data_IF_436937881130
#
_entry.id   IF_436937881130
#
_cell.length_a   1.000
_cell.length_b   1.000
_cell.length_c   1.000
_cell.angle_alpha   90.00
_cell.angle_beta   90.00
_cell.angle_gamma   90.00
#
_symmetry.space_group_name_H-M   'P 1'
#
loop_
_entity.id
_entity.type
_entity.pdbx_description
1 polymer ?
#
# COMPACT_ATOMS: atom_id res chain seq x y z
N UNK A 1 -21.09 -6.25 5.81
CA UNK A 1 -21.37 -7.33 7.10
C UNK A 1 -21.87 -6.15 8.09
N UNK A 2 -22.83 -5.81 8.15
CA UNK A 2 -23.85 -4.40 8.85
C UNK A 2 -23.88 -5.70 10.10
N UNK A 3 -23.41 -4.95 11.72
CA UNK A 3 -23.70 -5.42 13.12
C UNK A 3 -22.67 -6.79 13.27
N UNK A 4 -21.80 -6.68 12.97
CA UNK A 4 -20.79 -8.19 12.91
C UNK A 4 -19.38 -7.39 13.55
N UNK A 5 -18.63 -7.72 14.41
CA UNK A 5 -17.53 -7.60 14.79
C UNK A 5 -16.26 -6.54 13.73
N UNK A 6 -17.14 -7.01 12.72
CA UNK A 6 -15.99 -6.45 10.89
C UNK A 6 -16.85 -5.68 10.29
N UNK A 7 -17.94 -4.83 10.86
CA UNK A 7 -18.82 -3.80 10.35
C UNK A 7 -17.34 -2.73 9.90
N UNK A 8 -17.91 -2.47 8.89
CA UNK A 8 -16.82 -1.11 8.32
C UNK A 8 -15.10 -1.78 8.25
N UNK A 9 -14.89 -2.90 7.99
CA UNK A 9 -13.34 -3.27 7.58
C UNK A 9 -13.13 -3.43 6.81
N UNK A 10 -12.14 -3.38 6.36
CA UNK A 10 -11.28 -3.29 4.78
C UNK A 10 -11.67 -4.73 4.63
N UNK A 11 -11.92 -5.28 2.92
CA UNK A 11 -11.71 -6.81 2.67
C UNK A 11 -10.94 -6.53 1.40
N UNK A 12 -9.58 -7.57 1.89
CA UNK A 12 -8.70 -7.67 0.75
C UNK A 12 -9.17 -9.05 -0.14
N UNK A 13 -9.45 -9.72 -1.89
CA UNK A 13 -9.47 -10.86 -1.28
C UNK A 13 -8.62 -11.32 -3.00
N UNK A 14 -8.09 -12.30 -3.04
CA UNK A 14 -7.35 -12.95 -4.61
C UNK A 14 -8.40 -13.09 -5.05
N UNK A 15 -7.44 -13.17 -6.65
CA UNK A 15 -8.49 -13.60 -7.85
C UNK A 15 -8.84 -15.06 -7.68
N UNK A 16 -9.66 -16.05 -7.84
CA UNK A 16 -9.84 -17.25 -7.93
C UNK A 16 -9.01 -17.84 -9.42
N UNK A 17 -8.03 -17.26 -10.06
CA UNK A 17 -7.47 -17.73 -11.22
C UNK A 17 -5.99 -17.07 -10.96
N UNK A 18 -5.57 -16.58 -9.85
CA UNK A 18 -3.89 -15.60 -9.24
C UNK A 18 -3.50 -14.74 -9.80
N UNK A 19 -4.60 -13.97 -10.97
CA UNK A 19 -4.05 -13.07 -11.89
C UNK A 19 -3.97 -11.52 -11.12
N UNK A 20 -4.33 -11.31 -10.21
CA UNK A 20 -4.38 -10.36 -9.04
C UNK A 20 -5.44 -10.59 -7.72
N UNK A 21 -5.93 -9.44 -7.32
CA UNK A 21 -6.49 -9.59 -6.27
C UNK A 21 -7.42 -7.77 -6.11
N UNK A 22 -8.43 -7.84 -5.50
CA UNK A 22 -9.43 -7.01 -5.09
C UNK A 22 -9.74 -6.31 -3.57
N UNK A 23 -9.73 -5.02 -3.54
CA UNK A 23 -9.94 -4.45 -2.30
C UNK A 23 -11.29 -3.99 -2.50
N UNK A 24 -11.93 -4.03 -0.74
CA UNK A 24 -13.31 -3.81 -1.04
C UNK A 24 -13.24 -2.58 0.42
N UNK A 25 -13.18 -1.44 0.17
CA UNK A 25 -12.85 -0.46 1.68
C UNK A 25 -14.32 0.31 1.95
N UNK A 26 -15.32 0.18 2.98
CA UNK A 26 -16.07 0.64 3.32
C UNK A 26 -15.69 2.17 3.46
N UNK A 27 -16.87 3.31 3.01
CA UNK A 27 -16.68 5.21 2.96
C UNK A 27 -17.40 5.17 4.10
N UNK A 28 -17.41 6.38 4.73
CA UNK A 28 -18.12 6.93 5.38
C UNK A 28 -19.48 7.56 5.32
N UNK A 29 -19.58 8.20 4.04
CA UNK A 29 -20.76 8.32 3.42
C UNK A 29 -21.75 7.03 2.77
N UNK A 30 -21.31 6.18 3.08
CA UNK A 30 -22.14 4.46 2.69
C UNK A 30 -21.89 3.88 1.21
N UNK A 31 -21.29 4.81 0.64
CA UNK A 31 -20.28 4.42 -0.43
C UNK A 31 -18.95 3.05 -0.35
N UNK A 32 -18.41 2.28 -1.37
CA UNK A 32 -17.15 1.77 -0.86
C UNK A 32 -16.59 1.64 -2.35
N UNK A 33 -15.32 1.87 -1.51
CA UNK A 33 -13.91 1.54 -2.89
C UNK A 33 -13.91 0.43 -3.51
N UNK A 34 -13.99 -0.25 -4.37
CA UNK A 34 -13.22 -1.46 -4.68
C UNK A 34 -12.51 -1.51 -6.09
N UNK A 35 -11.02 -2.30 -5.89
CA UNK A 35 -10.85 -1.66 -7.17
C UNK A 35 -9.61 -2.86 -7.23
N UNK A 36 -9.30 -3.14 -8.54
CA UNK A 36 -9.11 -4.66 -9.33
C UNK A 36 -7.31 -4.59 -9.13
N UNK A 37 -6.72 -5.10 -8.86
CA UNK A 37 -5.02 -4.78 -8.88
C UNK A 37 -4.68 -6.21 -9.69
N UNK A 38 -3.93 -5.90 -10.75
CA UNK A 38 -3.72 -7.32 -11.51
C UNK A 38 -2.31 -6.92 -12.08
N UNK A 39 -1.25 -7.94 -12.63
CA UNK A 39 -0.37 -7.72 -13.15
C UNK A 39 -0.05 -7.07 -14.92
N UNK A 40 0.48 -6.30 -15.33
CA UNK A 40 0.24 -5.35 -16.15
C UNK A 40 0.14 -6.17 -17.46
N UNK A 41 1.14 -7.43 -17.41
CA UNK A 41 1.25 -8.15 -18.94
C UNK A 41 -0.35 -9.13 -18.96
N UNK A 42 -0.47 -9.78 -17.83
CA UNK A 42 -1.83 -10.26 -17.24
C UNK A 42 -2.93 -9.47 -17.93
N UNK A 43 -3.04 -7.92 -17.35
CA UNK A 43 -4.34 -7.44 -18.09
C UNK A 43 -4.22 -7.14 -19.44
N UNK A 44 -3.20 -6.74 -19.70
CA UNK A 44 -3.15 -6.82 -21.04
C UNK A 44 -3.27 -7.42 -22.16
N UNK A 45 -2.95 -8.87 -21.38
CA UNK A 45 -3.27 -10.04 -22.64
C UNK A 45 -5.04 -10.30 -22.09
N UNK A 46 -5.54 -10.22 -21.17
CA UNK A 46 -7.01 -10.31 -20.54
C UNK A 46 -7.74 -9.28 -21.16
N UNK A 47 -7.40 -8.34 -21.62
CA UNK A 47 -7.93 -7.15 -22.05
C UNK A 47 -7.93 -7.58 -23.72
N UNK A 48 -7.48 -8.19 -24.75
CA UNK A 48 -7.53 -8.12 -25.90
C UNK A 48 -8.68 -8.57 -26.60
N UNK A 49 -9.34 -9.72 -25.97
CA UNK A 49 -10.45 -10.63 -26.58
C UNK A 49 -11.76 -9.01 -26.43
N UNK A 50 -11.36 -8.10 -25.55
CA UNK A 50 -12.32 -7.18 -25.51
C UNK A 50 -12.26 -6.37 -26.66
N UNK A 51 -13.24 -6.60 -27.56
CA UNK A 51 -13.35 -5.81 -29.38
C UNK A 51 -14.53 -4.61 -29.07
N UNK A 52 -15.01 -4.70 -27.88
CA UNK A 52 -16.13 -3.38 -27.76
C UNK A 52 -16.10 -1.94 -28.65
N UNK A 53 -16.57 -1.49 -29.09
CA UNK A 53 -15.93 -0.23 -29.64
C UNK A 53 -16.35 0.74 -28.45
N UNK A 54 -15.39 1.34 -27.51
CA UNK A 54 -15.65 2.30 -27.27
C UNK A 54 -14.46 2.39 -25.62
N UNK A 55 -13.68 2.97 -25.90
CA UNK A 55 -12.69 2.42 -24.45
C UNK A 55 -13.11 2.33 -22.88
N UNK A 56 -14.08 3.20 -22.48
CA UNK A 56 -14.83 3.43 -21.29
C UNK A 56 -15.78 2.15 -20.98
N UNK A 57 -16.46 1.55 -22.51
CA UNK A 57 -17.08 0.35 -22.03
C UNK A 57 -16.82 -1.08 -21.78
N UNK A 58 -15.06 -0.79 -22.95
CA UNK A 58 -14.28 -1.87 -23.06
C UNK A 58 -13.95 -2.28 -21.80
N UNK A 59 -13.59 -0.87 -20.76
CA UNK A 59 -12.84 -1.09 -19.51
C UNK A 59 -14.03 -0.93 -18.24
N UNK A 60 -15.10 -1.08 -18.38
CA UNK A 60 -16.36 -1.50 -17.52
C UNK A 60 -16.63 -3.07 -17.95
N UNK A 61 -16.81 -3.64 -19.23
CA UNK A 61 -16.97 -5.04 -19.22
C UNK A 61 -16.00 -5.86 -18.36
N UNK A 62 -14.59 -5.04 -18.95
CA UNK A 62 -13.40 -6.04 -18.27
C UNK A 62 -13.29 -6.11 -16.70
N UNK A 63 -13.80 -4.88 -16.30
CA UNK A 63 -13.29 -4.85 -14.79
C UNK A 63 -14.67 -5.64 -14.03
N UNK A 64 -15.69 -5.53 -14.45
CA UNK A 64 -16.98 -6.26 -14.01
C UNK A 64 -16.73 -7.64 -14.66
N UNK A 65 -15.97 -8.39 -15.28
CA UNK A 65 -15.72 -9.79 -15.76
C UNK A 65 -14.91 -10.29 -14.50
N UNK A 66 -13.52 -9.25 -14.53
CA UNK A 66 -12.38 -9.43 -13.15
C UNK A 66 -13.18 -9.62 -11.93
N UNK A 67 -14.03 -8.61 -11.52
CA UNK A 67 -14.52 -8.75 -10.39
C UNK A 67 -15.07 -9.88 -9.70
N UNK A 68 -16.35 -10.68 -10.89
CA UNK A 68 -16.58 -11.94 -10.50
C UNK A 68 -15.91 -13.19 -10.17
N UNK A 69 -14.36 -12.57 -10.45
CA UNK A 69 -13.26 -13.65 -9.91
C UNK A 69 -13.20 -13.64 -8.76
N UNK A 70 -13.53 -12.94 -7.74
CA UNK A 70 -13.91 -12.32 -6.03
C UNK A 70 -15.08 -12.69 -5.74
N UNK A 71 -15.66 -13.73 -5.24
CA UNK A 71 -16.88 -14.01 -4.85
C UNK A 71 -17.20 -13.38 -3.57
N UNK A 72 -16.00 -13.56 -2.59
CA UNK A 72 -16.50 -12.36 -1.42
C UNK A 72 -16.54 -11.04 -1.89
N UNK A 73 -16.05 -11.00 -2.01
CA UNK A 73 -16.02 -8.88 -2.66
C UNK A 73 -17.61 -8.73 -3.17
N UNK A 74 -18.23 -9.79 -4.37
CA UNK A 74 -19.77 -9.87 -4.96
C UNK A 74 -21.20 -10.03 -3.78
N UNK A 75 -20.68 -10.84 -3.06
CA UNK A 75 -20.67 -11.01 -1.77
C UNK A 75 -21.16 -9.98 -0.97
N UNK A 76 -20.23 -9.22 -0.58
CA UNK A 76 -20.21 -7.79 0.21
C UNK A 76 -21.04 -6.95 -0.46
N UNK A 77 -20.38 -6.70 -1.84
CA UNK A 77 -21.44 -6.09 -2.98
C UNK A 77 -23.26 -5.83 -2.70
N UNK A 78 -23.37 -6.78 -2.84
CA UNK A 78 -25.02 -7.23 -2.62
C UNK A 78 -25.81 -7.03 -3.95
N UNK A 79 -26.74 -5.89 -3.48
CA UNK A 79 -27.19 -5.25 -4.46
C UNK A 79 -26.92 -3.66 -4.80
N UNK A 80 -25.77 -3.20 -4.75
CA UNK A 80 -24.95 -2.39 -4.70
C UNK A 80 -24.57 -1.96 -5.86
N UNK A 81 -24.80 -0.31 -6.53
CA UNK A 81 -24.60 -0.19 -7.88
C UNK A 81 -23.71 0.65 -7.87
N UNK A 82 -22.66 0.47 -9.23
CA UNK A 82 -21.43 1.48 -9.82
C UNK A 82 -21.93 3.05 -9.68
N UNK A 83 -21.94 3.87 -8.68
CA UNK A 83 -21.36 5.14 -8.55
C UNK A 83 -20.76 6.40 -9.65
N UNK A 84 -21.42 6.88 -10.24
CA UNK A 84 -21.09 8.17 -11.32
C UNK A 84 -20.96 9.03 -10.63
N UNK A 85 -20.23 9.75 -10.97
CA UNK A 85 -20.25 11.78 -10.48
C UNK A 85 -20.29 11.93 -11.44
N UNK A 86 -21.17 13.41 -11.96
CA UNK A 86 -20.76 14.36 -13.05
C UNK A 86 -19.38 15.08 -13.73
N UNK A 87 -19.20 13.99 -14.54
CA UNK A 87 -18.15 14.66 -15.49
C UNK A 87 -16.82 13.78 -14.79
N UNK A 88 -17.13 12.40 -14.24
CA UNK A 88 -15.86 11.65 -13.98
C UNK A 88 -16.37 10.44 -14.39
N UNK A 89 -15.39 9.50 -14.94
CA UNK A 89 -15.70 8.38 -15.51
C UNK A 89 -15.58 7.17 -13.95
N UNK A 90 -16.63 6.28 -14.15
CA UNK A 90 -17.27 5.16 -13.67
C UNK A 90 -15.93 4.59 -12.82
N UNK A 91 -15.49 4.13 -13.60
CA UNK A 91 -13.78 3.05 -13.57
C UNK A 91 -13.00 3.74 -13.96
N UNK A 92 -12.04 4.12 -13.13
CA UNK A 92 -10.88 4.44 -13.21
C UNK A 92 -9.07 3.46 -13.46
N UNK A 93 -8.58 3.94 -13.97
CA UNK A 93 -7.48 3.09 -14.33
C UNK A 93 -5.84 3.61 -13.96
N UNK A 94 -5.78 3.25 -13.33
CA UNK A 94 -3.74 3.63 -13.19
C UNK A 94 -2.78 2.55 -13.08
N UNK A 95 -1.90 2.74 -13.59
CA UNK A 95 -0.23 1.87 -13.86
C UNK A 95 0.98 2.38 -13.91
N UNK A 96 1.73 1.52 -14.21
CA UNK A 96 2.91 2.14 -14.17
C UNK A 96 3.41 2.95 -12.52
N UNK A 97 2.67 2.58 -11.52
CA UNK A 97 2.88 3.11 -9.95
C UNK A 97 4.09 2.46 -9.32
N UNK A 98 4.96 1.16 -9.40
CA UNK A 98 5.94 0.56 -8.75
C UNK A 98 7.03 1.45 -9.27
N UNK A 99 7.62 2.30 -8.38
CA UNK A 99 9.40 2.76 -8.36
C UNK A 99 9.75 3.07 -7.04
N UNK A 100 10.73 3.61 -7.39
CA UNK A 100 11.97 3.89 -6.36
C UNK A 100 12.87 4.65 -7.07
N UNK A 101 13.45 6.27 -6.50
CA UNK A 101 14.15 6.92 -6.82
C UNK A 101 15.22 6.39 -5.99
N UNK A 102 16.52 6.84 -6.94
CA UNK A 102 18.23 5.94 -6.66
C UNK A 102 18.55 7.07 -5.41
N UNK A 103 18.08 7.87 -4.55
CA UNK A 103 18.57 8.23 -3.80
C UNK A 103 16.97 9.38 -2.97
N UNK A 104 17.09 9.37 -1.75
CA UNK A 104 15.98 9.99 -1.07
C UNK A 104 16.14 11.69 -0.41
N UNK A 105 17.29 11.94 -0.54
CA UNK A 105 18.11 13.47 -0.22
C UNK A 105 19.31 13.57 -0.80
N UNK A 106 19.74 14.88 -1.17
CA UNK A 106 20.73 15.48 -1.39
C UNK A 106 21.12 16.42 -1.31
N UNK A 107 21.92 17.51 -1.51
CA UNK A 107 22.11 19.29 -1.36
C UNK A 107 21.11 19.90 -1.38
N UNK A 108 21.03 20.57 -0.19
CA UNK A 108 19.39 21.88 -0.15
C UNK A 108 18.19 20.90 -0.71
N UNK A 109 18.33 19.22 -0.56
CA UNK A 109 16.67 18.70 -0.82
C UNK A 109 16.15 17.68 -0.12
N UNK A 110 15.24 16.76 0.08
CA UNK A 110 14.53 15.66 0.57
C UNK A 110 13.23 15.39 -0.48
N UNK A 111 13.06 14.51 0.05
CA UNK A 111 11.94 13.34 -1.01
C UNK A 111 11.15 12.93 -0.03
N UNK A 112 9.81 12.72 -0.23
CA UNK A 112 9.23 12.32 0.23
C UNK A 112 7.69 11.86 -0.01
N UNK A 113 7.34 10.62 0.11
CA UNK A 113 6.16 9.99 0.15
C UNK A 113 6.52 10.01 -1.81
N UNK A 114 5.20 9.53 -2.67
CA UNK A 114 5.08 8.94 -3.99
C UNK A 114 6.24 9.73 -4.90
N UNK A 115 6.64 11.26 -4.15
CA UNK A 115 7.90 11.61 -5.00
C UNK A 115 9.09 10.53 -5.28
N UNK A 116 9.20 10.22 -3.91
CA UNK A 116 10.52 9.15 -4.17
C UNK A 116 10.00 7.64 -4.28
N UNK A 117 8.98 7.21 -4.14
CA UNK A 117 8.88 5.89 -4.30
C UNK A 117 7.22 5.62 -4.10
N UNK A 118 6.83 4.35 -4.46
CA UNK A 118 5.64 3.39 -4.33
C UNK A 118 5.65 2.21 -4.84
N UNK A 119 4.93 1.71 -3.68
CA UNK A 119 5.08 -0.02 -3.99
C UNK A 119 3.86 -0.81 -4.56
N UNK A 120 2.90 -0.78 -3.80
CA UNK A 120 1.52 -1.51 -4.18
C UNK A 120 0.89 -0.97 -3.07
N UNK A 121 -0.66 -0.65 -3.22
CA UNK A 121 -1.85 -0.32 -2.62
C UNK A 121 -1.95 -1.75 -1.67
N UNK A 122 -1.97 -2.75 -1.54
CA UNK A 122 -2.28 -4.55 -0.80
C UNK A 122 -2.07 -3.75 0.72
N UNK A 123 -1.22 -2.92 1.43
CA UNK A 123 -0.83 -3.04 2.33
C UNK A 123 -1.40 -1.27 3.35
N UNK A 124 -1.86 -0.60 1.97
CA UNK A 124 -2.30 0.60 2.47
C UNK A 124 -1.01 1.73 2.53
N UNK A 125 0.40 1.23 2.35
CA UNK A 125 1.82 1.43 3.22
C UNK A 125 2.32 3.06 2.77
N UNK A 126 1.79 3.39 1.73
CA UNK A 126 1.76 4.77 0.77
C UNK A 126 1.75 5.53 1.86
N UNK A 127 0.72 5.92 2.92
CA UNK A 127 0.36 7.28 3.35
C UNK A 127 1.40 6.95 4.64
N UNK A 128 1.56 5.37 4.60
CA UNK A 128 2.88 5.72 6.02
C UNK A 128 3.61 5.78 5.69
N UNK A 129 4.59 5.90 4.46
CA UNK A 129 6.15 6.18 3.98
C UNK A 129 5.65 7.62 4.04
N UNK A 130 4.71 8.00 3.23
CA UNK A 130 4.71 9.74 3.16
C UNK A 130 4.46 10.37 4.31
N UNK A 131 4.15 10.23 5.60
CA UNK A 131 3.93 10.68 6.58
C UNK A 131 5.74 10.38 7.25
N UNK A 132 6.22 8.89 7.09
CA UNK A 132 7.61 8.82 7.90
C UNK A 132 8.41 9.93 6.90
N UNK A 133 8.46 9.45 6.09
CA UNK A 133 9.35 10.32 4.91
C UNK A 133 9.28 12.02 5.15
N UNK A 134 7.83 12.46 5.42
CA UNK A 134 7.83 13.79 5.50
C UNK A 134 8.29 13.82 7.21
N UNK A 135 7.97 13.78 8.06
CA UNK A 135 8.53 13.36 9.29
C UNK A 135 10.45 13.58 9.23
N UNK A 136 10.85 12.67 8.45
CA UNK A 136 11.98 12.40 8.66
C UNK A 136 12.69 13.68 7.90
N UNK A 137 12.10 14.01 6.84
CA UNK A 137 12.52 15.45 6.22
C UNK A 137 12.57 16.73 6.90
N UNK A 138 11.41 16.84 7.72
CA UNK A 138 11.17 17.71 8.88
C UNK A 138 12.09 17.53 9.62
N UNK A 139 12.58 16.61 10.55
CA UNK A 139 13.39 17.07 11.31
C UNK A 139 14.92 16.88 10.92
N UNK A 140 15.24 16.60 9.68
CA UNK A 140 16.47 16.88 9.39
C UNK A 140 17.14 18.06 8.64
N UNK A 141 16.02 18.25 8.26
CA UNK A 141 15.84 19.95 7.53
C UNK A 141 15.92 20.89 8.96
N UNK A 142 15.49 20.67 9.87
CA UNK A 142 15.28 21.53 11.24
C UNK A 142 16.27 21.48 11.84
N UNK A 143 17.12 20.22 12.13
CA UNK A 143 18.43 19.87 12.81
C UNK A 143 19.34 20.53 11.95
N UNK A 144 19.62 20.51 10.61
CA UNK A 144 20.63 21.03 9.60
C UNK A 144 20.70 22.40 9.63
N UNK A 145 19.32 22.90 10.04
CA UNK A 145 19.35 24.59 9.83
C UNK A 145 20.01 25.38 11.29
N UNK A 146 19.80 24.38 12.09
CA UNK A 146 19.71 24.77 14.17
C UNK A 146 21.45 24.34 13.75
N UNK A 147 22.20 23.70 12.69
CA UNK A 147 23.56 23.62 13.26
C UNK A 147 23.54 22.25 14.11
N UNK A 148 22.86 22.08 14.67
CA UNK A 148 22.85 20.50 15.42
C UNK A 148 23.50 19.51 14.61
N UNK A 149 23.36 19.29 13.45
CA UNK A 149 23.97 18.32 12.43
C UNK A 149 24.51 18.90 11.22
N UNK A 150 25.32 18.40 10.46
CA UNK A 150 25.71 19.03 9.05
C UNK A 150 24.73 18.21 8.32
N UNK A 151 24.37 19.25 6.90
CA UNK A 151 23.81 19.03 5.70
C UNK A 151 23.39 17.41 5.47
N UNK A 152 25.14 17.56 4.98
CA UNK A 152 25.49 15.97 4.43
C UNK A 152 24.89 14.81 5.47
N UNK A 153 25.10 14.65 6.32
CA UNK A 153 24.66 13.88 7.71
C UNK A 153 23.09 13.67 8.02
N UNK A 154 22.39 15.25 7.86
CA UNK A 154 21.69 14.89 7.60
C UNK A 154 20.51 14.21 6.83
N UNK A 155 20.83 14.98 5.48
CA UNK A 155 20.48 14.26 4.45
C UNK A 155 21.00 12.33 4.11
N UNK A 156 21.91 12.05 4.56
CA UNK A 156 21.99 10.80 4.43
C UNK A 156 21.10 10.05 5.44
N UNK A 157 20.85 11.04 6.56
CA UNK A 157 19.82 9.78 7.42
C UNK A 157 18.76 9.90 7.28
N UNK A 158 18.57 10.90 6.49
CA UNK A 158 16.27 10.75 5.43
C UNK A 158 16.94 9.76 4.68
N UNK A 159 18.12 9.72 3.43
CA UNK A 159 18.00 8.95 2.95
C UNK A 159 17.91 7.37 2.98
N UNK A 160 18.79 7.16 3.91
CA UNK A 160 18.80 5.67 4.79
C UNK A 160 17.19 5.30 5.24
N UNK A 161 16.78 6.36 6.01
CA UNK A 161 15.17 5.71 6.92
C UNK A 161 14.33 5.58 5.73
N UNK A 162 14.12 6.14 4.76
CA UNK A 162 13.45 5.87 3.62
C UNK A 162 13.82 4.79 2.66
N UNK A 163 14.92 4.63 2.47
CA UNK A 163 14.81 3.14 1.46
C UNK A 163 14.90 2.21 2.85
N UNK A 164 15.21 1.99 3.81
CA UNK A 164 14.82 0.80 5.04
C UNK A 164 13.64 0.70 4.47
N UNK A 165 12.74 1.92 4.59
CA UNK A 165 11.17 1.78 5.23
C UNK A 165 10.61 1.11 3.56
N UNK A 166 11.04 1.50 2.71
CA UNK A 166 10.79 1.17 1.38
C UNK A 166 11.14 -0.30 1.17
N UNK A 167 12.04 -0.69 1.41
CA UNK A 167 13.01 -2.00 1.32
C UNK A 167 11.99 -2.87 2.03
N UNK A 168 11.74 -2.89 3.15
CA UNK A 168 10.70 -3.56 4.04
C UNK A 168 9.56 -3.86 3.73
N UNK A 169 9.08 -2.91 3.38
CA UNK A 169 7.61 -3.52 2.67
C UNK A 169 7.60 -3.70 1.56
N UNK A 170 8.68 -3.52 0.54
CA UNK A 170 9.16 -4.52 -0.72
C UNK A 170 8.68 -5.43 -0.58
N UNK A 171 9.77 -6.53 0.17
CA UNK A 171 9.64 -7.77 0.76
C UNK A 171 8.21 -8.07 0.89
N UNK A 172 7.85 -7.52 1.91
CA UNK A 172 6.14 -7.97 1.76
C UNK A 172 5.56 -8.43 1.10
N UNK A 173 5.44 -7.19 0.27
CA UNK A 173 4.36 -6.95 -0.68
C UNK A 173 4.86 -8.51 -2.15
N UNK A 174 6.29 -8.35 -1.92
CA UNK A 174 6.70 -9.34 -2.89
C UNK A 174 6.50 -10.95 -2.51
N UNK A 175 6.56 -11.32 -1.19
CA UNK A 175 6.12 -12.25 -0.17
C UNK A 175 4.72 -12.66 -0.18
N UNK A 176 3.93 -11.34 -0.46
CA UNK A 176 2.26 -11.46 -0.72
C UNK A 176 1.90 -12.18 -1.63
N UNK A 177 2.20 -11.14 -3.03
CA UNK A 177 2.26 -11.60 -4.44
C UNK A 177 3.08 -13.06 -4.87
N UNK A 178 4.06 -13.51 -4.19
CA UNK A 178 3.87 -15.23 -4.30
C UNK A 178 3.03 -15.76 -3.73
N UNK A 179 2.28 -15.56 -2.75
CA UNK A 179 1.18 -16.15 -1.87
C UNK A 179 -0.40 -16.29 -3.22
N UNK A 180 -0.19 -14.87 -3.30
CA UNK A 180 -1.70 -14.48 -4.16
C UNK A 180 -1.19 -15.11 -5.82
N UNK A 181 0.34 -15.65 -6.33
CA UNK A 181 0.30 -16.68 -7.45
C UNK A 181 0.36 -17.87 -7.15
N UNK A 182 0.31 -18.44 -6.56
CA UNK A 182 0.70 -19.94 -5.81
C UNK A 182 -0.10 -20.20 -4.86
N UNK A 183 -1.94 -20.33 -4.75
CA UNK A 183 -2.74 -20.41 -3.74
C UNK A 183 -2.60 -21.90 -3.48
N UNK A 184 -2.11 -22.48 -4.37
CA UNK A 184 -1.93 -24.37 -3.54
C UNK A 184 -0.73 -24.60 -2.78
N UNK A 185 0.29 -23.35 -2.45
CA UNK A 185 1.15 -23.53 -1.99
C UNK A 185 1.43 -22.84 -0.77
N UNK A 186 1.31 -23.27 0.32
CA UNK A 186 1.50 -22.53 1.68
C UNK A 186 2.93 -21.66 1.76
N UNK A 187 3.09 -20.30 1.42
CA UNK A 187 4.10 -20.02 1.46
C UNK A 187 4.24 -18.92 2.38
N UNK A 188 3.36 -17.89 2.37
CA UNK A 188 2.76 -17.11 3.81
C UNK A 188 1.73 -17.30 5.05
N UNK A 189 0.96 -18.61 4.62
CA UNK A 189 0.36 -19.38 5.64
C UNK A 189 0.57 -20.36 5.45
N UNK A 190 0.48 -21.16 7.07
CA UNK A 190 0.00 -22.37 7.14
C UNK A 190 -1.70 -22.91 6.24
N UNK A 191 -1.50 -24.48 6.07
CA UNK A 191 -2.65 -24.86 4.86
C UNK A 191 -3.94 -24.48 5.49
N UNK A 192 -3.58 -24.25 7.15
CA UNK A 192 -5.44 -23.96 8.12
C UNK A 192 -5.59 -22.48 8.04
N UNK A 193 -4.95 -21.32 7.56
CA UNK A 193 -4.95 -19.79 7.70
C UNK A 193 -5.39 -19.00 6.83
N UNK A 194 -6.66 -18.85 6.81
CA UNK A 194 -7.41 -18.18 5.94
C UNK A 194 -7.22 -16.58 5.51
N UNK A 195 -6.55 -15.85 6.08
CA UNK A 195 -5.87 -14.32 6.21
C UNK A 195 -4.72 -14.10 6.17
N UNK A 196 -4.21 -12.73 6.06
CA UNK A 196 -2.84 -12.77 6.28
C UNK A 196 -2.10 -11.87 7.46
N UNK A 197 -3.13 -12.54 8.85
CA UNK A 197 -2.64 -11.27 10.05
C UNK A 197 -1.41 -11.86 10.57
N UNK A 198 -0.86 -13.00 9.83
CA UNK A 198 0.68 -13.47 10.50
C UNK A 198 1.86 -12.82 10.02
N UNK A 199 1.59 -12.66 8.57
CA UNK A 199 2.22 -11.50 7.80
C UNK A 199 2.35 -9.83 8.38
N UNK A 200 1.03 -9.62 8.71
CA UNK A 200 1.00 -8.42 9.62
C UNK A 200 1.46 -8.14 10.75
N UNK A 201 1.40 -9.54 11.59
CA UNK A 201 2.39 -9.24 12.72
C UNK A 201 3.94 -9.39 12.83
N UNK A 202 4.62 -10.29 12.01
CA UNK A 202 6.05 -10.34 11.32
C UNK A 202 5.94 -8.70 11.25
N UNK A 203 5.09 -7.48 10.40
CA UNK A 203 5.49 -6.51 10.13
C UNK A 203 5.34 -5.76 10.96
N UNK A 204 4.41 -6.30 12.05
CA UNK A 204 3.70 -4.93 13.02
C UNK A 204 5.22 -4.25 13.66
N UNK A 205 6.66 -4.57 13.60
CA UNK A 205 7.46 -4.08 14.03
C UNK A 205 8.11 -2.96 13.41
N UNK A 206 8.22 -3.46 11.61
CA UNK A 206 8.40 -2.42 10.89
C UNK A 206 7.52 -1.25 10.46
N UNK A 207 6.52 -1.03 10.41
CA UNK A 207 5.07 -0.48 9.99
C UNK A 207 5.27 0.93 11.81
N UNK A 208 5.26 -0.10 12.84
CA UNK A 208 5.32 0.63 13.54
C UNK A 208 6.47 1.59 14.45
N UNK A 209 7.38 1.44 13.34
CA UNK A 209 9.08 1.71 13.45
C UNK A 209 9.16 1.47 14.73
N UNK A 210 8.65 0.31 15.48
CA UNK A 210 9.69 -0.62 16.55
C UNK A 210 10.75 -1.48 16.20
N UNK A 211 11.14 -1.60 15.07
CA UNK A 211 12.47 -2.39 14.56
C UNK A 211 13.89 -0.94 14.61
N UNK A 212 13.22 0.07 14.88
CA UNK A 212 14.37 1.39 14.65
C UNK A 212 14.58 1.64 15.71
N UNK A 213 13.39 1.25 16.74
CA UNK A 213 13.78 1.84 18.01
C UNK A 213 14.45 0.78 18.79
N UNK A 214 15.37 0.89 19.22
CA UNK A 214 16.41 -0.02 19.92
C UNK A 214 15.65 -0.61 21.69
N UNK A 215 15.78 -2.07 21.91
CA UNK A 215 14.81 -2.37 22.79
C UNK A 215 15.76 -1.37 23.98
N UNK A 216 14.99 -0.75 24.98
CA UNK A 216 15.75 0.19 25.63
C UNK A 216 16.27 1.45 25.44
N UNK A 217 15.33 2.53 25.19
CA UNK A 217 15.24 3.90 25.71
C UNK A 217 14.56 4.01 26.60
N UNK A 218 15.14 4.40 27.44
CA UNK A 218 14.13 4.73 29.27
C UNK A 218 13.64 6.35 29.30
N UNK A 219 12.76 6.48 29.58
CA UNK A 219 12.05 7.77 29.59
C UNK A 219 13.17 8.68 30.10
N UNK A 220 14.28 8.81 31.60
CA UNK A 220 15.74 9.00 31.23
C UNK A 220 15.72 9.76 30.90
N UNK A 221 16.56 8.97 29.97
CA UNK A 221 17.61 9.45 28.54
C UNK A 221 16.88 10.16 27.62
N UNK A 222 15.40 10.36 27.57
CA UNK A 222 14.57 11.50 26.84
C UNK A 222 14.84 12.71 27.30
N UNK A 223 14.47 12.68 28.82
CA UNK A 223 14.76 14.27 29.82
C UNK A 223 16.45 14.57 29.49
N UNK A 224 17.19 14.24 29.76
CA UNK A 224 18.72 14.34 29.43
C UNK A 224 19.06 15.31 28.33
N UNK A 225 18.08 14.92 27.26
CA UNK A 225 18.72 15.78 25.47
C UNK A 225 17.91 16.28 25.60
N UNK A 226 16.54 17.30 26.22
CA UNK A 226 15.97 18.12 25.52
C UNK A 226 16.92 19.53 26.24
N UNK A 227 17.22 20.57 25.76
CA UNK A 227 17.54 21.84 26.18
C UNK A 227 16.08 21.42 27.03
N UNK A 228 16.70 22.51 28.22
CA UNK A 228 15.29 23.21 28.92
C UNK A 228 15.08 24.87 28.04
#
# INVERSE_FOLDING_TARGET
MTGTSRENAVWIEALNDESGWVWFIPLHDGSTSVGVVMDKDIASRKKKPYTVEGQDERLHAFYMDELQRAPGVIKLLGEGALQSRPGEKVIKTTGDFSYSAGKYAGDHYRIAGDAGAFIDPFFSSGVHLALTGALSAALTIAASIRGTVSEAKAGRWHDSKVGTAYTRFLIVVLGTYKQIRNQNTAIMSDINEDNFDRAFELLRPVITGSADVSKTLTQQELQVRLPQ
#
